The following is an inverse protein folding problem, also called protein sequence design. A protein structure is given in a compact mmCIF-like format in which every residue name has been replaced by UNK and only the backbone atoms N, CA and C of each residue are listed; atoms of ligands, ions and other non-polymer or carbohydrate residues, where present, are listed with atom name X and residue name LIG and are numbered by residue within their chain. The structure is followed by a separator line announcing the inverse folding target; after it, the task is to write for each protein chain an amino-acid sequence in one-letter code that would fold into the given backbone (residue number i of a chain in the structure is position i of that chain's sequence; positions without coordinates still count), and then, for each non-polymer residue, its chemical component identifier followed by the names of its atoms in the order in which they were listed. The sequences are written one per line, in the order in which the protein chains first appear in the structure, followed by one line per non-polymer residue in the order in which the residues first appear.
data_IF_243656479644
#
_entry.id   IF_243656479644
#
_cell.length_a   1.000
_cell.length_b   1.000
_cell.length_c   1.000
_cell.angle_alpha   90.00
_cell.angle_beta   90.00
_cell.angle_gamma   90.00
#
_symmetry.space_group_name_H-M   'P 1'
#
loop_
_entity.id
_entity.type
_entity.pdbx_description
1 polymer ?
#
# COMPACT_ATOMS: atom_id res chain seq x y z
N UNK A 1 -23.58 18.66 -12.75
CA UNK A 1 -22.19 18.30 -13.16
C UNK A 1 -21.86 17.26 -11.93
N UNK A 2 -21.14 16.33 -11.44
CA UNK A 2 -20.64 15.83 -11.02
C UNK A 2 -19.32 17.08 -11.01
N UNK A 3 -18.72 17.57 -10.13
CA UNK A 3 -17.36 17.86 -9.01
C UNK A 3 -16.52 16.83 -9.12
N UNK A 4 -15.75 16.30 -9.65
CA UNK A 4 -14.99 15.59 -9.66
C UNK A 4 -13.92 15.91 -8.44
N UNK A 5 -12.81 15.09 -8.04
CA UNK A 5 -11.62 15.10 -6.91
C UNK A 5 -10.24 15.75 -7.55
N UNK A 6 -10.55 16.70 -8.77
CA UNK A 6 -9.51 17.03 -9.15
C UNK A 6 -8.99 18.51 -8.19
N UNK A 7 -7.75 18.43 -8.22
CA UNK A 7 -7.55 19.34 -6.91
C UNK A 7 -7.48 18.90 -5.48
N UNK A 8 -8.16 17.93 -5.24
CA UNK A 8 -8.39 17.98 -3.81
C UNK A 8 -7.77 16.43 -3.43
N UNK A 9 -6.81 15.66 -4.06
CA UNK A 9 -6.32 14.25 -3.99
C UNK A 9 -4.79 14.91 -4.13
N UNK A 10 -3.56 14.37 -3.84
CA UNK A 10 -2.40 14.07 -4.14
C UNK A 10 -1.50 12.87 -3.77
N UNK A 11 -0.92 12.87 -4.52
CA UNK A 11 0.30 11.57 -4.56
C UNK A 11 1.58 11.91 -3.67
N UNK A 12 1.40 11.50 -2.22
CA UNK A 12 2.75 12.39 -1.39
C UNK A 12 3.60 11.65 -1.50
N UNK A 13 3.61 10.39 -1.84
CA UNK A 13 4.76 9.25 -1.93
C UNK A 13 4.35 7.66 -2.02
N UNK A 14 5.68 7.19 -2.83
CA UNK A 14 5.65 6.07 -3.50
C UNK A 14 6.82 4.93 -3.24
N UNK A 15 6.35 3.33 -2.90
CA UNK A 15 7.68 2.59 -2.52
C UNK A 15 7.29 1.21 -3.33
N UNK A 16 8.29 0.54 -3.75
CA UNK A 16 8.10 -0.80 -4.24
C UNK A 16 9.22 -1.29 -3.77
N UNK A 17 9.11 -2.70 -3.42
CA UNK A 17 9.91 -4.05 -3.22
C UNK A 17 10.64 -4.33 -4.34
N UNK A 18 11.67 -4.33 -4.51
CA UNK A 18 12.89 -4.82 -5.02
C UNK A 18 12.40 -6.12 -5.90
N UNK A 19 12.37 -6.05 -7.37
CA UNK A 19 11.79 -6.93 -8.54
C UNK A 19 12.85 -7.89 -8.81
N UNK A 20 12.47 -9.19 -8.41
CA UNK A 20 13.16 -10.39 -8.69
C UNK A 20 13.36 -11.64 -7.85
N UNK A 21 13.92 -12.83 -8.47
CA UNK A 21 13.41 -13.76 -7.21
C UNK A 21 14.06 -13.55 -6.09
N UNK A 22 12.98 -13.85 -5.03
CA UNK A 22 13.24 -13.38 -3.53
C UNK A 22 12.40 -14.75 -3.04
N UNK A 23 12.98 -15.77 -2.41
CA UNK A 23 12.87 -17.15 -2.28
C UNK A 23 12.63 -17.07 -0.51
N UNK A 24 13.44 -16.24 -0.01
CA UNK A 24 13.25 -15.72 1.64
C UNK A 24 12.86 -15.38 1.80
N UNK A 25 11.39 -14.65 1.05
CA UNK A 25 10.00 -13.69 1.63
C UNK A 25 9.14 -13.96 0.68
N UNK A 26 8.27 -14.12 1.57
CA UNK A 26 6.64 -14.04 1.52
C UNK A 26 6.35 -12.48 0.86
N UNK A 27 5.10 -12.85 0.36
CA UNK A 27 3.98 -11.83 -0.66
C UNK A 27 3.94 -10.82 1.10
N UNK A 28 3.94 -10.73 2.57
CA UNK A 28 3.46 -9.99 3.46
C UNK A 28 4.74 -8.88 3.34
N UNK A 29 6.13 -9.91 3.86
CA UNK A 29 7.39 -9.04 3.72
C UNK A 29 7.52 -8.09 2.48
N UNK A 30 7.23 -8.76 1.15
CA UNK A 30 7.42 -7.71 0.09
C UNK A 30 6.42 -6.49 0.03
N UNK A 31 4.72 -6.49 0.59
CA UNK A 31 4.19 -5.58 0.85
C UNK A 31 4.51 -4.46 2.26
N UNK A 32 5.45 -5.38 3.00
CA UNK A 32 5.80 -4.57 4.01
C UNK A 32 7.12 -3.58 3.89
N UNK A 33 7.59 -4.23 2.71
CA UNK A 33 9.24 -3.32 2.22
C UNK A 33 8.43 -2.12 1.14
N UNK A 34 7.64 -2.62 0.60
CA UNK A 34 7.20 -1.31 -0.02
C UNK A 34 6.32 -0.29 0.63
N UNK A 35 5.46 -0.95 1.09
CA UNK A 35 5.20 0.54 2.61
C UNK A 35 5.84 1.18 3.29
N UNK A 36 7.09 0.39 3.63
CA UNK A 36 7.98 1.14 4.36
C UNK A 36 8.39 2.16 3.78
N UNK A 37 9.25 2.11 2.71
CA UNK A 37 9.73 3.06 1.82
C UNK A 37 8.65 3.90 1.27
N UNK A 38 7.32 3.86 0.88
CA UNK A 38 5.93 4.46 0.89
C UNK A 38 5.88 5.47 1.61
N UNK A 39 5.90 5.43 3.04
CA UNK A 39 6.03 6.12 4.24
C UNK A 39 7.03 6.72 4.49
N UNK A 40 7.74 6.50 4.19
CA UNK A 40 9.33 7.27 4.42
C UNK A 40 9.37 8.40 3.19
N UNK A 41 9.20 7.72 1.84
CA UNK A 41 9.47 9.04 0.45
C UNK A 41 8.10 9.93 0.48
N UNK A 42 6.99 9.99 1.74
CA UNK A 42 5.66 10.65 2.12
C UNK A 42 5.88 11.45 3.11
N UNK A 43 6.79 11.09 4.28
CA UNK A 43 6.94 11.86 5.31
C UNK A 43 6.00 11.71 6.21
N UNK A 44 4.90 10.59 6.56
CA UNK A 44 4.06 10.35 7.59
C UNK A 44 4.60 9.63 8.44
N UNK A 45 3.47 9.36 9.27
CA UNK A 45 3.83 7.89 10.20
C UNK A 45 2.64 7.21 10.30
N UNK A 46 2.44 5.57 10.42
CA UNK A 46 1.67 4.98 10.54
C UNK A 46 0.16 5.69 11.13
N UNK A 47 0.18 6.14 12.48
CA UNK A 47 -0.96 7.08 12.63
C UNK A 47 -1.59 7.90 12.26
N UNK A 48 -1.03 9.03 10.90
CA UNK A 48 -2.04 9.59 10.20
C UNK A 48 -2.68 8.75 9.07
N UNK A 49 -2.22 7.59 8.95
CA UNK A 49 -3.17 6.84 7.73
C UNK A 49 -4.66 6.47 8.35
N UNK A 50 -5.60 7.12 8.15
CA UNK A 50 -7.02 6.43 8.03
C UNK A 50 -7.81 5.51 7.76
N UNK A 51 -7.10 5.14 6.47
CA UNK A 51 -7.63 4.10 5.74
C UNK A 51 -6.71 4.13 4.87
N UNK A 52 -6.78 2.45 4.20
CA UNK A 52 -5.83 1.32 3.16
C UNK A 52 -7.12 0.83 2.60
N UNK A 53 -6.31 0.76 1.35
CA UNK A 53 -7.27 -0.14 0.29
C UNK A 53 -5.69 -1.08 -0.69
N UNK A 54 -6.32 -2.14 -0.80
CA UNK A 54 -5.06 -3.36 -1.01
C UNK A 54 -5.82 -3.60 -2.18
N UNK A 55 -4.76 -4.26 -3.48
CA UNK A 55 -5.30 -4.72 -4.70
C UNK A 55 -4.56 -6.54 -4.94
N UNK A 56 -4.60 -7.35 -5.24
CA UNK A 56 -4.33 -8.95 -5.58
C UNK A 56 -5.09 -9.32 -6.20
N UNK A 57 -4.28 -10.20 -7.35
CA UNK A 57 -4.89 -10.71 -8.29
C UNK A 57 -5.51 -11.97 -7.50
N UNK A 58 -4.66 -13.05 -7.00
CA UNK A 58 -5.42 -14.07 -6.15
C UNK A 58 -4.86 -14.09 -4.89
N UNK A 59 -6.05 -13.95 -4.12
CA UNK A 59 -6.41 -13.68 -2.46
C UNK A 59 -5.64 -15.02 -1.91
N UNK A 60 -6.20 -16.00 -2.38
CA UNK A 60 -6.07 -17.31 -1.92
C UNK A 60 -4.59 -17.71 -1.38
N UNK A 61 -3.80 -16.86 -2.13
CA UNK A 61 -2.16 -17.44 -2.30
C UNK A 61 -0.84 -15.88 -1.86
N UNK A 62 -2.43 -15.32 -1.84
CA UNK A 62 -1.03 -13.66 -1.45
C UNK A 62 -1.40 -13.54 -0.18
N UNK A 63 -1.76 -11.99 0.15
CA UNK A 63 -1.71 -11.52 1.43
C UNK A 63 -3.13 -11.37 2.24
N UNK A 64 -4.05 -12.02 1.52
CA UNK A 64 -5.32 -12.22 1.91
C UNK A 64 -6.15 -10.89 1.28
N UNK A 65 -7.91 -10.96 1.68
CA UNK A 65 -8.85 -9.71 1.05
C UNK A 65 -8.31 -8.46 1.91
N UNK A 66 -8.42 -7.00 0.41
CA UNK A 66 -8.51 -5.90 0.94
C UNK A 66 -9.65 -5.38 1.71
N UNK A 67 -9.24 -4.33 2.48
CA UNK A 67 -10.35 -3.22 2.77
C UNK A 67 -11.02 -3.87 4.37
N UNK A 68 -10.05 -4.47 5.21
CA UNK A 68 -10.25 -4.92 6.44
C UNK A 68 -10.73 -3.39 7.21
N UNK A 69 -11.40 -3.38 8.00
CA UNK A 69 -11.98 -1.77 8.62
C UNK A 69 -10.68 -1.58 9.71
N UNK A 70 -9.94 -0.72 9.37
CA UNK A 70 -8.98 -0.09 10.80
C UNK A 70 -10.09 0.82 11.48
N UNK A 71 -9.40 0.14 13.29
CA UNK A 71 -10.59 0.70 13.95
C UNK A 71 -9.66 2.17 14.16
#
# INVERSE_FOLDING_TARGET
MASGIKDKVAIIGMGCSRFGERWDIGAEGLMVEAFQEAIADAGIEKKDIQAAWYGVCMDEVNVGKGAPSMG
#
